data_IF_172605433020
#
_entry.id   IF_172605433020
#
_cell.length_a   1.000
_cell.length_b   1.000
_cell.length_c   1.000
_cell.angle_alpha   90.00
_cell.angle_beta   90.00
_cell.angle_gamma   90.00
#
_symmetry.space_group_name_H-M   'P 1'
#
loop_
_entity.id
_entity.type
_entity.pdbx_description
1 polymer ?
#
# COMPACT_ATOMS: atom_id res chain seq x y z
N UNK A 1 7.10 -5.41 -9.91
CA UNK A 1 7.77 -5.29 -8.59
C UNK A 1 8.82 -6.56 -8.43
N UNK A 2 8.34 -7.44 -8.98
CA UNK A 2 9.13 -8.82 -8.40
C UNK A 2 10.47 -9.52 -9.14
N UNK A 3 11.00 -8.33 -10.39
CA UNK A 3 12.58 -8.39 -10.51
C UNK A 3 13.62 -7.56 -9.93
N UNK A 4 14.14 -8.31 -9.11
CA UNK A 4 14.85 -7.84 -8.19
C UNK A 4 16.46 -6.96 -8.92
N UNK A 5 16.28 -6.02 -8.58
CA UNK A 5 17.40 -4.85 -9.02
C UNK A 5 17.21 -4.27 -10.25
N UNK A 6 15.88 -3.95 -10.79
CA UNK A 6 15.91 -3.80 -12.03
C UNK A 6 14.22 -3.77 -12.17
N UNK A 7 13.77 -3.18 -13.12
CA UNK A 7 12.35 -2.49 -13.64
C UNK A 7 11.57 -2.04 -12.28
N UNK A 8 9.97 -2.11 -11.80
CA UNK A 8 9.49 -1.59 -10.57
C UNK A 8 9.87 -1.72 -9.32
N UNK A 9 11.11 -3.08 -8.75
CA UNK A 9 11.50 -2.73 -7.59
C UNK A 9 12.37 -1.87 -7.14
N UNK A 10 13.15 -1.11 -7.87
CA UNK A 10 14.23 -0.07 -7.89
C UNK A 10 13.60 1.17 -7.45
N UNK A 11 12.17 1.73 -8.04
CA UNK A 11 11.40 2.44 -7.90
C UNK A 11 11.61 2.91 -6.44
N UNK A 12 11.82 4.29 -5.99
CA UNK A 12 11.65 5.27 -4.98
C UNK A 12 10.47 4.83 -3.84
N UNK A 13 9.01 5.00 -4.53
CA UNK A 13 7.94 4.08 -3.76
C UNK A 13 7.60 3.51 -3.35
N UNK A 14 8.51 1.98 -4.32
CA UNK A 14 8.56 0.70 -3.78
C UNK A 14 9.68 0.55 -2.59
N UNK A 15 10.31 1.11 -2.14
CA UNK A 15 11.35 0.88 -1.26
C UNK A 15 10.77 0.20 0.21
N UNK A 16 11.00 -1.05 0.74
CA UNK A 16 10.72 -1.70 1.72
C UNK A 16 9.76 -2.41 1.52
N UNK A 17 9.54 -2.79 -0.04
CA UNK A 17 8.17 -3.61 -0.22
C UNK A 17 9.43 -5.18 -0.46
N UNK A 18 10.40 -4.87 -0.43
CA UNK A 18 11.36 -6.29 -0.36
C UNK A 18 11.37 -7.01 0.75
N UNK A 19 10.77 -6.30 1.73
CA UNK A 19 10.53 -6.99 3.39
C UNK A 19 9.36 -7.81 2.71
N UNK A 20 8.37 -7.60 2.68
CA UNK A 20 7.27 -8.07 2.71
C UNK A 20 7.01 -9.48 0.87
N UNK A 21 7.69 -9.17 0.34
CA UNK A 21 8.27 -10.06 -0.70
C UNK A 21 9.23 -11.44 -0.06
N UNK A 22 10.48 -11.30 0.61
CA UNK A 22 11.23 -11.88 1.28
C UNK A 22 10.33 -12.68 2.23
N UNK A 23 9.27 -12.34 3.24
CA UNK A 23 8.56 -13.13 3.96
C UNK A 23 7.37 -14.06 3.05
N UNK A 24 7.58 -14.04 1.91
CA UNK A 24 6.44 -14.65 1.26
C UNK A 24 7.14 -15.67 0.01
N UNK A 25 8.54 -15.35 0.55
CA UNK A 25 9.38 -16.48 -0.44
C UNK A 25 9.49 -17.76 -0.02
N UNK A 26 8.95 -17.99 0.59
CA UNK A 26 8.79 -19.97 1.34
C UNK A 26 7.75 -20.62 1.07
N UNK A 27 6.68 -19.23 1.25
CA UNK A 27 5.31 -19.57 0.64
C UNK A 27 5.26 -19.95 -0.65
N UNK A 28 5.84 -19.05 -1.56
CA UNK A 28 5.96 -18.61 -3.31
C UNK A 28 6.68 -20.42 -3.40
N UNK A 29 7.17 -20.61 -2.85
CA UNK A 29 8.64 -21.68 -3.12
C UNK A 29 8.14 -22.85 -3.08
N UNK A 30 6.77 -22.74 -1.78
CA UNK A 30 6.23 -24.39 -1.92
C UNK A 30 5.47 -24.73 -2.73
N UNK A 31 4.52 -23.13 -3.27
CA UNK A 31 3.28 -23.44 -4.33
C UNK A 31 3.75 -23.20 -5.73
N UNK A 32 5.25 -23.37 -5.87
CA UNK A 32 6.00 -22.84 -7.16
C UNK A 32 4.82 -23.98 -8.26
N UNK A 33 5.10 -23.43 -9.48
CA UNK A 33 4.11 -23.98 -10.68
C UNK A 33 2.34 -24.06 -9.98
N UNK A 34 1.39 -23.78 -8.78
CA UNK A 34 0.15 -23.93 -8.66
C UNK A 34 -0.18 -22.44 -8.42
N UNK A 35 0.99 -21.51 -7.77
CA UNK A 35 0.23 -20.30 -7.82
C UNK A 35 1.32 -19.08 -8.26
N UNK A 36 0.58 -18.44 -8.92
CA UNK A 36 1.35 -17.48 -9.47
C UNK A 36 2.14 -16.09 -8.08
N UNK A 37 3.50 -15.60 -8.39
CA UNK A 37 3.65 -14.21 -7.71
C UNK A 37 2.41 -13.58 -7.59
N UNK A 38 2.08 -13.20 -8.51
CA UNK A 38 0.80 -12.36 -8.53
C UNK A 38 -0.60 -12.37 -7.84
N UNK A 39 -0.96 -13.69 -7.99
CA UNK A 39 -1.98 -14.05 -7.05
C UNK A 39 -1.38 -14.23 -5.45
N UNK A 40 -0.22 -15.27 -5.04
CA UNK A 40 -0.37 -15.01 -3.89
C UNK A 40 0.15 -13.48 -3.12
N UNK A 41 0.79 -12.82 -3.95
CA UNK A 41 0.58 -11.56 -3.26
C UNK A 41 -0.56 -10.48 -2.99
N UNK A 42 -1.35 -11.06 -3.68
CA UNK A 42 -2.86 -10.04 -3.60
C UNK A 42 -3.85 -11.50 -3.33
N UNK A 43 -3.37 -12.54 -2.44
CA UNK A 43 -4.37 -13.31 -1.59
C UNK A 43 -3.76 -12.89 0.37
N UNK A 44 -2.03 -12.98 -0.14
CA UNK A 44 -1.57 -12.26 1.33
C UNK A 44 -2.57 -11.11 1.68
N UNK A 45 -2.54 -10.25 1.00
CA UNK A 45 -3.01 -8.73 1.10
C UNK A 45 -4.64 -8.62 1.58
N UNK A 46 -5.53 -9.67 1.04
CA UNK A 46 -6.58 -10.08 1.30
C UNK A 46 -6.64 -10.69 2.58
N UNK A 47 -6.00 -11.81 3.25
CA UNK A 47 -5.74 -12.45 4.30
C UNK A 47 -5.04 -11.38 5.30
N UNK A 48 -4.49 -10.56 5.34
CA UNK A 48 -4.03 -9.61 6.06
C UNK A 48 -5.34 -8.71 6.23
N UNK A 49 -6.08 -8.15 5.58
CA UNK A 49 -7.47 -7.49 5.96
C UNK A 49 -8.54 -8.22 6.35
N UNK A 50 -8.38 -9.71 6.59
CA UNK A 50 -9.59 -10.72 6.99
C UNK A 50 -8.89 -10.86 8.48
N UNK A 51 -7.74 -11.01 8.53
CA UNK A 51 -7.09 -11.28 10.22
C UNK A 51 -6.83 -10.13 10.80
N UNK A 52 -7.01 -8.63 10.79
CA UNK A 52 -6.55 -7.86 11.44
C UNK A 52 -8.53 -7.23 11.54
N UNK A 53 -9.83 -8.21 11.36
CA UNK A 53 -10.72 -7.61 11.70
C UNK A 53 -11.70 -7.39 10.71
N UNK A 54 -11.15 -6.92 9.43
CA UNK A 54 -12.03 -6.48 8.38
C UNK A 54 -12.39 -7.33 7.41
N UNK A 55 -13.45 -6.48 6.54
CA UNK A 55 -14.06 -7.19 6.05
C UNK A 55 -13.55 -8.63 4.83
N UNK A 56 -14.58 -9.57 5.03
CA UNK A 56 -14.07 -10.84 4.09
C UNK A 56 -14.03 -10.43 2.30
N UNK A 57 -12.84 -10.43 1.75
CA UNK A 57 -13.10 -9.94 0.28
C UNK A 57 -13.47 -11.41 -0.69
N UNK A 58 -13.87 -11.43 -1.38
CA UNK A 58 -14.36 -12.41 -2.24
C UNK A 58 -13.01 -12.07 -3.18
N UNK A 59 -12.08 -13.94 -2.73
CA UNK A 59 -10.48 -13.84 -4.11
C UNK A 59 -10.87 -14.63 -5.32
N UNK A 60 -10.18 -14.13 -6.12
CA UNK A 60 -10.40 -14.62 -7.47
C UNK A 60 -8.98 -14.89 -8.16
N UNK A 61 -8.19 -16.50 -8.11
CA UNK A 61 -7.38 -16.53 -9.21
C UNK A 61 -7.44 -16.34 -10.63
N UNK A 62 -6.19 -16.31 -11.51
CA UNK A 62 -6.08 -16.28 -12.40
C UNK A 62 -5.31 -15.34 -13.35
N UNK A 63 -4.51 -14.38 -12.03
CA UNK A 63 -3.22 -13.47 -13.00
C UNK A 63 -2.24 -14.75 -12.99
N UNK A 64 -1.90 -14.07 -14.39
CA UNK A 64 -0.24 -14.30 -14.80
C UNK A 64 0.70 -13.37 -14.08
N UNK A 65 1.95 -14.45 -13.60
CA UNK A 65 3.00 -13.33 -13.34
C UNK A 65 3.72 -13.05 -15.26
N UNK A 66 3.75 -11.64 -14.33
CA UNK A 66 4.83 -11.16 -15.63
C UNK A 66 6.29 -11.78 -16.42
N UNK A 67 6.71 -11.91 -17.40
CA UNK A 67 7.92 -12.31 -17.96
C UNK A 67 9.07 -11.42 -17.50
N UNK A 68 8.98 -10.50 -17.71
CA UNK A 68 10.14 -9.79 -17.62
C UNK A 68 10.15 -7.76 -17.07
N UNK A 69 11.33 -7.42 -16.07
CA UNK A 69 10.88 -6.43 -15.97
C UNK A 69 10.83 -4.95 -17.01
N UNK A 70 10.82 -5.74 -18.49
CA UNK A 70 10.37 -4.61 -19.35
C UNK A 70 8.75 -4.06 -19.27
N UNK A 71 7.78 -5.72 -19.02
CA UNK A 71 6.66 -5.06 -18.87
C UNK A 71 6.64 -4.03 -17.48
N UNK A 72 6.93 -3.54 -16.65
CA UNK A 72 6.64 -2.88 -15.83
C UNK A 72 6.59 -1.49 -16.19
N UNK A 73 5.37 -0.80 -15.25
CA UNK A 73 5.14 0.78 -15.16
C UNK A 73 6.06 1.74 -15.35
N UNK A 74 6.66 2.56 -15.97
CA UNK A 74 7.49 4.05 -15.50
C UNK A 74 7.29 4.35 -14.44
N UNK A 75 8.24 4.34 -13.78
CA UNK A 75 8.58 5.12 -12.57
C UNK A 75 7.54 6.50 -12.59
N UNK A 76 7.04 6.89 -11.20
CA UNK A 76 6.42 8.21 -11.34
C UNK A 76 4.44 8.11 -11.58
N UNK A 77 4.02 6.68 -11.43
CA UNK A 77 3.01 6.30 -11.10
C UNK A 77 1.77 6.45 -9.89
N UNK A 78 3.07 6.05 -9.15
CA UNK A 78 2.83 5.96 -7.66
C UNK A 78 2.45 7.35 -6.90
N UNK A 79 1.59 7.56 -5.95
CA UNK A 79 1.11 8.62 -5.22
C UNK A 79 2.02 9.23 -4.41
N UNK A 80 2.10 10.15 -4.27
CA UNK A 80 3.18 10.95 -3.19
C UNK A 80 2.62 11.72 -2.07
N UNK A 81 3.00 11.55 -1.07
CA UNK A 81 2.17 11.87 0.03
C UNK A 81 2.93 13.26 0.68
N UNK A 82 3.68 13.37 0.02
CA UNK A 82 4.03 15.38 -0.02
C UNK A 82 2.75 16.04 -0.95
N UNK A 83 2.28 15.61 -1.79
CA UNK A 83 1.57 16.32 -2.87
C UNK A 83 -0.25 16.06 -2.03
N UNK A 84 -0.61 17.24 -2.72
CA UNK A 84 -2.38 17.53 -1.97
C UNK A 84 -3.44 16.49 -2.95
N UNK A 85 -4.45 17.20 -2.76
CA UNK A 85 -5.82 16.35 -3.13
C UNK A 85 -5.66 16.50 -4.85
N UNK A 86 -5.19 17.38 -5.52
CA UNK A 86 -5.50 17.36 -7.17
C UNK A 86 -4.43 16.43 -7.43
N UNK A 87 -3.39 16.17 -7.03
CA UNK A 87 -2.64 14.86 -7.35
C UNK A 87 -3.28 13.32 -7.26
N UNK A 88 -3.42 13.89 -6.02
CA UNK A 88 -4.30 12.16 -5.68
C UNK A 88 -5.70 11.81 -6.83
N UNK A 89 -6.21 12.93 -7.17
CA UNK A 89 -6.58 12.74 -7.96
C UNK A 89 -7.07 12.06 -9.33
N UNK A 90 -5.90 12.91 -9.34
CA UNK A 90 -5.09 12.77 -10.89
C UNK A 90 -4.23 11.42 -10.90
N UNK A 91 -3.85 10.93 -9.77
CA UNK A 91 -3.36 9.17 -9.67
C UNK A 91 -4.33 8.51 -9.52
N UNK A 92 -5.48 8.66 -9.12
CA UNK A 92 -6.45 7.49 -9.04
C UNK A 92 -7.81 7.92 -10.22
N UNK A 93 -7.98 9.09 -10.68
CA UNK A 93 -9.07 9.01 -11.88
C UNK A 93 -8.41 8.27 -13.01
N UNK A 94 -7.04 8.20 -13.10
CA UNK A 94 -6.02 7.66 -14.14
C UNK A 94 -6.50 5.92 -13.92
N UNK A 95 -6.62 5.46 -12.68
CA UNK A 95 -6.62 4.08 -12.49
C UNK A 95 -8.12 3.47 -12.55
N UNK A 96 -8.94 4.88 -12.52
CA UNK A 96 -10.92 4.47 -13.44
C UNK A 96 -11.67 4.56 -11.65
N UNK A 97 -10.82 5.31 -10.39
CA UNK A 97 -11.42 5.27 -9.03
C UNK A 97 -12.53 6.69 -9.10
N UNK A 98 -13.58 6.76 -8.56
CA UNK A 98 -14.06 7.91 -8.10
C UNK A 98 -13.84 8.23 -6.79
N UNK A 99 -13.97 9.54 -6.59
CA UNK A 99 -13.54 9.91 -5.18
C UNK A 99 -13.96 9.06 -3.81
N UNK A 100 -15.35 8.39 -4.22
CA UNK A 100 -16.34 7.63 -2.98
C UNK A 100 -15.25 6.41 -2.64
N UNK A 101 -14.35 6.58 -3.44
CA UNK A 101 -13.11 4.76 -3.37
C UNK A 101 -12.09 5.27 -3.48
N UNK A 102 -11.86 6.27 -4.03
CA UNK A 102 -10.13 7.35 -3.17
C UNK A 102 -10.22 7.18 -1.99
N UNK A 103 -11.41 7.65 -1.54
CA UNK A 103 -11.69 8.07 -0.07
C UNK A 103 -11.19 6.31 0.79
N UNK A 104 -12.88 5.38 0.14
CA UNK A 104 -12.46 4.33 0.88
C UNK A 104 -11.32 3.47 1.00
N UNK A 105 -10.81 3.44 0.09
CA UNK A 105 -9.12 2.76 -0.02
C UNK A 105 -7.90 3.84 0.66
N UNK A 106 -8.18 4.98 0.64
CA UNK A 106 -7.69 5.73 1.70
C UNK A 106 -7.50 5.39 3.31
N UNK A 107 -8.83 4.52 3.37
CA UNK A 107 -8.57 4.23 4.63
C UNK A 107 -8.29 2.64 5.03
N UNK A 108 -7.11 2.49 4.58
CA UNK A 108 -6.13 1.45 4.46
C UNK A 108 -4.94 1.73 5.36
N UNK A 109 -4.85 3.27 5.56
CA UNK A 109 -4.25 3.95 6.41
C UNK A 109 -4.30 3.78 8.12
N UNK A 110 -5.27 3.14 8.07
CA UNK A 110 -6.12 2.73 9.67
C UNK A 110 -4.84 1.33 10.21
N UNK A 111 -4.51 0.90 9.61
CA UNK A 111 -3.29 -0.07 9.48
C UNK A 111 -1.90 0.41 8.87
N UNK A 112 -0.29 -0.39 9.90
CA UNK A 112 0.57 0.17 9.45
C UNK A 112 1.03 1.63 9.89
N UNK A 113 2.06 2.04 9.75
CA UNK A 113 3.18 3.28 9.96
C UNK A 113 3.94 3.21 8.58
N UNK A 114 4.53 4.81 8.68
CA UNK A 114 5.80 5.11 8.39
C UNK A 114 6.86 4.93 8.57
N UNK A 115 7.96 4.46 7.97
CA UNK A 115 9.21 4.27 8.20
C UNK A 115 10.22 5.89 7.71
N UNK A 116 11.23 6.39 8.37
CA UNK A 116 11.73 7.49 7.55
C UNK A 116 13.02 6.68 6.46
N UNK A 117 13.32 5.75 6.53
CA UNK A 117 14.24 5.04 6.15
C UNK A 117 13.63 4.58 4.62
N UNK A 118 11.93 4.68 4.57
CA UNK A 118 11.31 4.06 3.34
C UNK A 118 10.50 5.57 2.63
N UNK A 119 10.44 6.01 3.32
CA UNK A 119 9.60 7.54 2.47
C UNK A 119 9.66 8.56 3.66
N UNK A 120 10.81 9.09 4.29
CA UNK A 120 11.06 10.13 4.91
C UNK A 120 9.72 10.05 5.93
N UNK A 121 9.21 9.43 6.13
CA UNK A 121 8.18 9.85 7.18
C UNK A 121 7.88 8.85 8.08
N UNK A 122 7.44 9.08 9.38
CA UNK A 122 7.99 8.71 10.69
C UNK A 122 6.63 8.16 11.05
N UNK A 123 6.22 7.18 11.64
CA UNK A 123 5.08 7.02 12.67
C UNK A 123 3.58 6.39 12.21
N UNK A 124 2.76 5.74 13.30
CA UNK A 124 1.68 5.36 12.59
C UNK A 124 0.41 6.23 13.08
N UNK A 125 -0.22 6.27 11.88
CA UNK A 125 -1.87 6.82 11.96
C UNK A 125 -2.78 7.10 12.72
N UNK A 126 -3.34 5.57 13.58
CA UNK A 126 -3.57 4.99 14.38
C UNK A 126 -2.92 4.73 15.76
N UNK A 127 -3.84 4.79 16.86
CA UNK A 127 -2.90 3.97 18.17
C UNK A 127 -2.80 2.70 17.81
N UNK A 128 -3.97 1.99 17.55
CA UNK A 128 -3.83 0.51 17.05
C UNK A 128 -3.30 0.03 15.99
N UNK A 129 -1.96 0.02 15.12
CA UNK A 129 -1.62 0.10 13.39
C UNK A 129 -2.21 -1.53 13.27
N UNK A 130 -2.21 -2.35 14.27
CA UNK A 130 -3.00 -3.71 13.69
C UNK A 130 -4.28 -4.70 13.42
N UNK A 131 -4.98 -3.39 13.57
CA UNK A 131 -6.83 -3.23 13.46
C UNK A 131 -7.15 -2.87 12.40
N UNK A 132 -7.54 -3.56 11.70
CA UNK A 132 -8.33 -2.79 10.25
C UNK A 132 -9.83 -2.03 11.14
N UNK A 133 -10.23 -1.15 11.07
CA UNK A 133 -11.06 -0.62 11.49
C UNK A 133 -11.50 0.89 10.84
N UNK A 134 -12.18 2.07 11.04
CA UNK A 134 -12.49 3.08 10.07
C UNK A 134 -11.85 4.35 11.19
N UNK A 135 -10.62 3.90 12.25
CA UNK A 135 -10.31 4.63 12.95
C UNK A 135 -9.59 6.02 12.46
N UNK A 136 -8.60 5.39 11.37
CA UNK A 136 -8.20 6.81 10.38
C UNK A 136 -8.84 7.31 10.20
N UNK A 137 -10.57 7.66 10.10
CA UNK A 137 -11.35 8.65 9.70
C UNK A 137 -11.58 8.97 10.62
N UNK A 138 -12.37 8.59 11.96
CA UNK A 138 -12.56 8.94 13.00
C UNK A 138 -11.36 10.02 13.87
N UNK A 139 -10.09 9.82 13.52
CA UNK A 139 -8.71 10.43 14.08
C UNK A 139 -9.01 11.52 13.51
N UNK A 140 -9.35 11.35 11.77
CA UNK A 140 -8.57 12.83 11.03
C UNK A 140 -9.68 13.88 11.23
N UNK A 141 -10.91 13.32 11.69
CA UNK A 141 -12.13 14.31 11.78
C UNK A 141 -12.12 15.05 13.19
N UNK A 142 -11.30 14.18 13.91
CA UNK A 142 -11.86 14.59 15.59
C UNK A 142 -11.07 14.79 16.35
N UNK A 143 -9.52 14.79 15.25
CA UNK A 143 -8.34 15.15 16.21
C UNK A 143 -7.90 16.71 15.60
N UNK A 144 -7.15 17.45 16.52
CA UNK A 144 -6.53 18.49 16.16
C UNK A 144 -4.86 18.59 15.58
N UNK A 145 -4.97 18.45 14.68
CA UNK A 145 -3.80 18.06 13.58
C UNK A 145 -2.85 19.44 13.55
N UNK A 146 -1.51 19.70 14.17
CA UNK A 146 -0.43 20.45 14.21
C UNK A 146 0.59 19.99 13.34
N UNK A 147 1.26 21.05 12.18
CA UNK A 147 2.56 20.91 11.85
C UNK A 147 3.73 20.37 12.39
N UNK A 148 4.18 18.96 12.70
CA UNK A 148 4.98 18.84 12.99
C UNK A 148 6.36 19.93 13.28
N UNK A 149 7.22 19.85 14.32
CA UNK A 149 8.57 20.77 13.85
C UNK A 149 9.43 19.95 14.00
N UNK A 150 9.55 18.55 14.13
CA UNK A 150 10.52 17.69 13.89
C UNK A 150 10.08 16.14 13.61
N UNK A 151 11.14 15.88 12.46
CA UNK A 151 10.74 14.54 11.49
C UNK A 151 9.27 14.84 10.83
N UNK A 152 9.51 14.28 9.60
CA UNK A 152 8.05 14.56 8.75
C UNK A 152 6.97 13.40 9.03
N UNK A 153 6.23 13.52 10.07
CA UNK A 153 5.21 12.91 10.59
C UNK A 153 4.41 12.20 9.53
N UNK A 154 3.85 10.71 9.49
CA UNK A 154 3.16 10.32 8.10
C UNK A 154 1.58 11.33 8.24
N UNK A 155 1.91 11.56 6.45
CA UNK A 155 1.37 12.71 6.19
C UNK A 155 -0.66 12.05 6.29
N UNK A 156 -1.71 12.64 6.45
CA UNK A 156 -2.87 12.60 6.27
C UNK A 156 -2.78 12.93 4.64
N UNK A 157 -3.52 12.07 3.92
CA UNK A 157 -4.17 12.22 2.19
C UNK A 157 -5.70 12.80 2.88
N UNK A 158 -5.41 14.25 2.68
CA UNK A 158 -6.61 14.70 3.20
C UNK A 158 -7.01 15.40 2.25
N UNK A 159 -8.32 15.21 1.89
CA UNK A 159 -9.69 15.26 0.63
C UNK A 159 -9.80 16.67 0.87
#
# INVERSE_FOLDING_TARGET
>A
MRFENEGESIHGANRGLEIARNLLKDIQKKYEGKVTAADLWALAGVTAVEVSGGPHVPFRFGRNDAASAKEAAPEGRLPDGSKKLDHLRDVFYRMGFSDREIVALSGAHTMGRCHADRSGFEGPWTADPLKFDNTYFQDLVSKKWVASKSSKSCVFVLF
#
